data_IF_700247594510
#
_entry.id   IF_700247594510
#
_cell.length_a   1.000
_cell.length_b   1.000
_cell.length_c   1.000
_cell.angle_alpha   90.00
_cell.angle_beta   90.00
_cell.angle_gamma   90.00
#
_symmetry.space_group_name_H-M   'P 1'
#
loop_
_entity.id
_entity.type
_entity.pdbx_description
1 polymer ?
#
# COMPACT_ATOMS: atom_id res chain seq x y z
N UNK A 1 10.08 5.30 -24.69
CA UNK A 1 8.71 5.10 -24.51
C UNK A 1 9.03 3.88 -23.51
N UNK A 2 9.24 2.54 -23.72
CA UNK A 2 9.65 1.77 -23.25
C UNK A 2 10.61 1.75 -21.77
N UNK A 3 11.52 2.56 -22.00
CA UNK A 3 12.96 2.42 -21.21
C UNK A 3 11.97 3.50 -20.29
N UNK A 4 10.99 4.75 -20.40
CA UNK A 4 10.55 5.58 -19.56
C UNK A 4 9.95 4.39 -18.55
N UNK A 5 8.80 4.23 -19.27
CA UNK A 5 7.81 3.15 -18.40
C UNK A 5 8.42 1.90 -17.63
N UNK A 6 9.43 1.24 -17.86
CA UNK A 6 10.22 1.01 -16.58
C UNK A 6 11.01 1.60 -15.62
N UNK A 7 11.41 2.81 -16.07
CA UNK A 7 11.68 3.83 -14.97
C UNK A 7 11.03 4.17 -13.79
N UNK A 8 9.60 4.67 -14.39
CA UNK A 8 8.51 5.18 -13.53
C UNK A 8 8.02 4.05 -12.61
N UNK A 9 8.32 2.83 -13.32
CA UNK A 9 7.71 1.61 -12.27
C UNK A 9 8.80 1.31 -11.33
N UNK A 10 10.39 1.32 -12.09
CA UNK A 10 11.16 0.76 -10.85
C UNK A 10 11.09 2.19 -9.28
N UNK A 11 11.18 3.29 -9.62
CA UNK A 11 11.03 4.74 -8.82
C UNK A 11 9.38 4.25 -7.96
N UNK A 12 8.71 3.72 -8.83
CA UNK A 12 6.91 3.74 -8.31
C UNK A 12 7.69 2.50 -6.82
N UNK A 13 8.13 1.17 -7.33
CA UNK A 13 8.57 0.40 -6.34
C UNK A 13 9.19 0.75 -5.44
N UNK A 14 10.17 1.52 -5.91
CA UNK A 14 11.18 2.28 -4.86
C UNK A 14 10.51 3.23 -3.14
N UNK A 15 9.79 3.91 -4.06
CA UNK A 15 8.82 4.97 -3.27
C UNK A 15 8.17 4.00 -2.33
N UNK A 16 7.48 2.33 -2.81
CA UNK A 16 6.75 1.83 -1.99
C UNK A 16 7.51 0.60 -1.25
N UNK A 17 8.44 0.83 -1.27
CA UNK A 17 9.75 -0.13 -0.63
C UNK A 17 10.29 1.54 1.04
N UNK A 18 9.76 2.06 0.43
CA UNK A 18 10.82 3.57 1.26
C UNK A 18 9.08 3.67 2.86
N UNK A 19 8.19 3.53 1.88
CA UNK A 19 6.75 3.45 2.48
C UNK A 19 6.78 2.45 3.60
N UNK A 20 7.00 1.38 2.97
CA UNK A 20 6.68 0.09 3.89
C UNK A 20 7.70 0.01 4.73
N UNK A 21 8.56 0.23 4.85
CA UNK A 21 9.82 0.03 5.60
C UNK A 21 9.59 1.93 7.09
N UNK A 22 9.25 2.87 6.66
CA UNK A 22 8.42 3.70 7.08
C UNK A 22 7.29 3.40 8.10
N UNK A 23 6.30 2.35 7.77
CA UNK A 23 5.33 1.74 8.03
C UNK A 23 5.83 0.92 9.15
N UNK A 24 6.96 0.07 9.05
CA UNK A 24 7.23 -1.32 9.78
C UNK A 24 8.28 -0.86 10.72
N UNK A 25 8.88 0.93 10.76
CA UNK A 25 9.35 1.17 11.43
C UNK A 25 8.37 2.02 12.61
N UNK A 26 7.58 2.74 12.01
CA UNK A 26 6.12 3.24 12.74
C UNK A 26 5.58 2.11 13.37
N UNK A 27 5.21 0.77 13.31
CA UNK A 27 5.09 -0.16 14.03
C UNK A 27 5.53 -0.50 15.26
N UNK A 28 6.77 -0.87 14.94
CA UNK A 28 7.86 -1.01 16.10
C UNK A 28 7.96 0.31 17.04
N UNK A 29 8.03 1.19 17.06
CA UNK A 29 8.01 2.50 17.50
C UNK A 29 6.82 2.34 18.52
N UNK A 30 5.11 2.15 18.16
CA UNK A 30 4.20 2.40 18.56
C UNK A 30 3.91 1.02 19.35
N UNK A 31 4.30 -0.26 19.08
CA UNK A 31 4.38 -1.47 20.01
C UNK A 31 5.65 -1.09 20.82
N UNK A 32 6.44 -0.42 21.03
CA UNK A 32 7.42 -0.51 22.00
C UNK A 32 6.93 0.32 22.91
N UNK A 33 6.29 1.60 22.66
CA UNK A 33 5.97 2.50 23.07
C UNK A 33 4.52 1.88 24.38
N UNK A 34 3.87 1.04 23.48
CA UNK A 34 2.88 0.48 24.63
C UNK A 34 3.22 -0.48 25.59
N UNK A 35 4.56 -1.45 25.22
CA UNK A 35 4.95 -1.84 26.34
C UNK A 35 5.30 -1.33 27.57
N UNK A 36 6.45 0.05 26.79
CA UNK A 36 6.74 0.75 27.58
C UNK A 36 5.43 1.74 28.81
N UNK A 37 4.42 1.69 28.19
CA UNK A 37 3.36 2.39 29.07
C UNK A 37 2.56 1.31 30.07
N UNK A 38 2.66 -0.40 29.90
CA UNK A 38 2.02 -1.19 30.14
C UNK A 38 3.03 -1.74 31.27
N UNK A 39 4.48 -1.75 31.26
CA UNK A 39 5.80 -1.81 32.12
C UNK A 39 5.26 -0.69 33.25
N UNK A 40 5.12 0.19 32.74
CA UNK A 40 5.09 1.66 34.09
C UNK A 40 4.08 1.60 34.67
N UNK A 41 2.70 1.04 34.19
CA UNK A 41 1.95 0.99 35.06
C UNK A 41 1.92 0.14 36.48
N UNK A 42 2.78 -0.75 36.08
CA UNK A 42 2.90 -1.30 37.20
C UNK A 42 3.84 -1.31 38.18
N UNK A 43 4.87 0.10 37.97
CA UNK A 43 5.77 0.45 38.61
C UNK A 43 5.45 2.12 39.35
N UNK A 44 4.77 3.20 38.34
CA UNK A 44 4.71 4.63 38.55
C UNK A 44 3.56 5.00 37.99
N UNK A 45 2.52 4.94 38.39
CA UNK A 45 1.20 5.42 37.63
C UNK A 45 0.68 6.86 36.98
N UNK A 46 1.67 8.02 37.42
CA UNK A 46 1.66 9.51 37.42
C UNK A 46 2.18 9.80 36.46
N UNK A 47 3.61 9.56 35.69
CA UNK A 47 5.10 10.37 35.49
C UNK A 47 5.02 9.85 33.69
N UNK A 48 3.83 8.68 33.04
CA UNK A 48 4.55 8.42 32.10
C UNK A 48 3.81 9.02 31.07
N UNK A 49 2.74 9.40 31.09
CA UNK A 49 1.45 9.84 29.99
C UNK A 49 2.43 10.62 29.15
N UNK A 50 3.41 11.42 29.02
CA UNK A 50 4.07 12.72 28.44
C UNK A 50 4.49 11.73 27.43
N UNK A 51 5.86 10.37 27.85
CA UNK A 51 6.35 9.59 26.85
C UNK A 51 5.62 8.79 26.06
N UNK A 52 4.82 8.13 26.47
CA UNK A 52 3.19 7.68 25.76
C UNK A 52 2.95 8.14 24.86
N UNK A 53 2.14 9.52 25.15
CA UNK A 53 1.89 10.23 24.11
C UNK A 53 2.97 10.93 23.00
N UNK A 54 4.38 11.06 23.31
CA UNK A 54 4.77 11.29 22.29
C UNK A 54 5.19 10.45 21.26
N UNK A 55 5.13 9.22 21.87
CA UNK A 55 5.68 7.99 20.71
C UNK A 55 4.81 7.42 19.72
N UNK A 56 3.07 7.67 20.60
CA UNK A 56 1.79 7.27 19.66
C UNK A 56 1.74 8.24 18.89
N UNK A 57 2.24 9.81 18.93
CA UNK A 57 2.36 11.09 17.73
C UNK A 57 3.43 10.29 17.09
N UNK A 58 4.78 10.34 17.22
CA UNK A 58 5.53 9.68 16.36
C UNK A 58 5.03 8.40 15.52
N UNK A 59 4.44 7.60 16.04
CA UNK A 59 3.64 6.31 15.29
C UNK A 59 2.91 6.78 14.54
N UNK A 60 1.38 7.69 14.83
CA UNK A 60 0.30 8.63 13.91
C UNK A 60 1.21 9.58 12.49
N UNK A 61 2.54 10.32 12.98
CA UNK A 61 3.08 10.34 11.85
C UNK A 61 4.12 9.66 10.85
N UNK A 62 4.65 8.74 11.47
CA UNK A 62 4.78 7.55 10.50
C UNK A 62 3.86 7.06 9.89
N UNK A 63 2.88 6.26 9.93
CA UNK A 63 1.48 6.03 9.28
C UNK A 63 1.28 7.30 8.25
N UNK A 64 1.16 8.13 8.58
CA UNK A 64 0.58 9.58 7.65
C UNK A 64 1.78 9.75 6.27
N UNK A 65 3.03 9.90 7.01
CA UNK A 65 4.22 9.81 6.15
C UNK A 65 4.43 8.58 4.98
N UNK A 66 4.00 7.48 5.93
CA UNK A 66 4.12 6.08 5.27
C UNK A 66 3.30 5.93 3.51
N UNK A 67 1.44 6.18 4.42
CA UNK A 67 0.51 6.60 3.38
C UNK A 67 0.47 7.43 2.37
N UNK A 68 1.72 8.92 2.78
CA UNK A 68 1.50 9.74 1.67
C UNK A 68 2.24 9.26 1.10
N UNK A 69 3.33 8.39 1.06
CA UNK A 69 4.65 7.91 0.39
C UNK A 69 4.01 6.83 -0.63
N UNK A 70 3.21 6.36 -0.10
CA UNK A 70 2.12 5.00 -0.96
C UNK A 70 1.53 5.30 -1.87
N UNK A 71 0.73 6.45 -1.53
CA UNK A 71 0.01 7.10 -1.98
C UNK A 71 0.89 8.14 -3.54
N UNK A 72 1.70 8.73 -3.40
CA UNK A 72 2.29 9.14 -4.41
C UNK A 72 3.34 7.91 -5.38
N UNK A 73 3.60 7.00 -4.69
CA UNK A 73 4.26 5.81 -5.51
C UNK A 73 3.50 5.22 -6.53
N UNK A 74 2.09 5.11 -6.05
CA UNK A 74 1.01 4.61 -7.24
C UNK A 74 0.33 4.90 -8.04
N UNK A 75 0.10 6.60 -7.73
CA UNK A 75 -0.57 7.47 -8.41
C UNK A 75 -0.21 8.56 -9.06
N UNK A 76 1.48 8.72 -9.05
CA UNK A 76 2.68 9.63 -9.39
C UNK A 76 3.52 8.78 -10.15
N UNK A 77 3.42 7.45 -10.02
CA UNK A 77 4.89 6.72 -10.69
C UNK A 77 4.40 5.41 -10.88
N UNK A 78 3.56 4.58 -10.14
CA UNK A 78 3.42 3.24 -11.24
C UNK A 78 2.26 3.30 -12.07
N UNK A 79 1.22 4.22 -11.73
CA UNK A 79 -0.31 4.24 -12.50
C UNK A 79 0.22 4.95 -14.08
N UNK A 80 1.26 5.95 -13.92
CA UNK A 80 1.71 6.64 -15.07
C UNK A 80 2.60 5.38 -16.16
N UNK A 81 3.94 4.87 -15.32
CA UNK A 81 3.62 3.81 -15.70
C UNK A 81 3.63 2.54 -16.53
N UNK A 82 2.39 2.00 -15.32
CA UNK A 82 1.51 1.14 -16.30
C UNK A 82 0.65 1.19 -17.46
N UNK A 83 0.40 3.15 -17.37
CA UNK A 83 -0.12 3.23 -18.73
C UNK A 83 0.51 3.36 -19.85
N UNK A 84 2.09 3.93 -19.75
CA UNK A 84 3.17 3.57 -21.17
C UNK A 84 3.01 2.59 -20.92
N UNK A 85 3.10 1.71 -20.54
CA UNK A 85 3.50 0.03 -20.57
C UNK A 85 2.23 -0.87 -21.53
N UNK A 86 1.16 -0.13 -21.35
CA UNK A 86 -0.55 -0.62 -21.75
C UNK A 86 -0.22 -0.48 -23.41
N UNK A 87 0.26 0.98 -23.87
CA UNK A 87 0.68 1.35 -24.64
C UNK A 87 1.60 0.53 -25.90
N UNK A 88 2.30 -0.39 -25.06
CA UNK A 88 3.05 -1.12 -25.99
C UNK A 88 2.95 -2.32 -25.92
N UNK A 89 2.25 -2.83 -24.71
CA UNK A 89 1.33 -4.17 -25.22
C UNK A 89 0.35 -3.87 -24.08
N UNK A 90 -1.29 -4.34 -25.05
CA UNK A 90 -2.65 -4.44 -24.31
C UNK A 90 -2.65 -5.08 -22.88
N UNK A 91 -2.02 -6.62 -23.02
CA UNK A 91 -2.19 -6.94 -21.87
C UNK A 91 -1.53 -5.90 -20.28
N UNK A 92 -1.20 -5.30 -20.18
CA UNK A 92 -0.59 -4.01 -19.01
C UNK A 92 -2.22 -3.27 -19.11
N UNK A 93 -2.95 -3.08 -19.93
CA UNK A 93 -4.38 -2.39 -19.27
C UNK A 93 -5.15 -2.84 -18.39
N UNK A 94 -5.07 -4.26 -17.56
CA UNK A 94 -5.53 -4.79 -16.88
C UNK A 94 -4.76 -4.44 -15.37
N UNK A 95 -3.57 -4.25 -15.61
CA UNK A 95 -2.71 -3.61 -14.62
C UNK A 95 -3.14 -2.81 -14.12
N UNK A 96 -2.99 -1.29 -15.36
CA UNK A 96 -3.34 -0.30 -15.47
C UNK A 96 -5.02 0.24 -14.61
N UNK A 97 -5.92 -0.83 -15.21
CA UNK A 97 -6.92 -0.80 -14.29
C UNK A 97 -7.18 -1.44 -13.06
N UNK A 98 -6.40 -2.02 -12.61
CA UNK A 98 -6.15 -2.48 -11.01
C UNK A 98 -5.46 -0.91 -10.40
N UNK A 99 -4.87 -0.56 -10.79
CA UNK A 99 -4.22 1.21 -10.01
C UNK A 99 -5.23 1.71 -10.04
N UNK A 100 -6.36 2.11 -10.85
CA UNK A 100 -7.39 2.46 -10.82
C UNK A 100 -8.63 2.54 -9.46
N UNK A 101 -8.70 0.74 -10.01
CA UNK A 101 -9.85 0.25 -8.38
C UNK A 101 -9.17 0.48 -7.29
N UNK A 102 -7.73 0.74 -6.97
CA UNK A 102 -7.09 0.93 -6.04
C UNK A 102 -7.25 2.38 -5.65
N UNK A 103 -8.02 3.49 -6.47
CA UNK A 103 -8.07 4.60 -6.33
C UNK A 103 -9.32 4.95 -5.97
N UNK A 104 -10.36 4.31 -6.23
CA UNK A 104 -11.72 4.23 -6.50
C UNK A 104 -12.16 3.40 -5.46
N UNK A 105 -11.59 2.50 -4.53
CA UNK A 105 -11.66 1.93 -3.43
C UNK A 105 -11.47 2.91 -2.29
N UNK A 106 -10.26 3.55 -2.01
CA UNK A 106 -9.28 4.73 -1.55
C UNK A 106 -11.12 5.72 -1.37
N UNK A 107 -11.75 6.13 -2.13
CA UNK A 107 -12.28 7.43 -2.63
C UNK A 107 -13.82 6.83 -1.34
N UNK A 108 -13.88 5.57 -1.94
CA UNK A 108 -15.22 4.86 -1.22
C UNK A 108 -15.03 4.86 0.01
N UNK A 109 -13.99 4.52 0.16
CA UNK A 109 -13.18 4.37 2.31
C UNK A 109 -13.42 5.80 2.55
N UNK A 110 -13.13 6.76 1.76
CA UNK A 110 -12.54 8.38 2.11
C UNK A 110 -14.37 8.82 2.70
N UNK A 111 -15.22 8.90 1.41
CA UNK A 111 -16.22 8.97 1.77
C UNK A 111 -16.84 8.52 2.68
N UNK A 112 -17.06 7.28 2.57
CA UNK A 112 -17.30 6.34 3.76
C UNK A 112 -16.85 6.57 5.46
N UNK A 113 -16.09 6.93 5.55
CA UNK A 113 -15.35 7.69 6.56
C UNK A 113 -15.89 8.70 7.06
N UNK A 114 -16.29 10.03 6.02
CA UNK A 114 -16.87 11.09 6.19
C UNK A 114 -18.18 11.19 6.56
N UNK A 115 -18.69 10.77 5.58
CA UNK A 115 -20.25 10.59 5.76
C UNK A 115 -20.28 9.75 6.90
N UNK A 116 -19.89 8.67 7.45
CA UNK A 116 -20.30 7.84 9.31
C UNK A 116 -19.91 8.86 10.04
N UNK A 117 -18.95 9.21 9.92
CA UNK A 117 -18.73 10.53 11.10
C UNK A 117 -19.24 11.54 11.36
N UNK A 118 -19.85 12.33 10.10
CA UNK A 118 -21.08 13.20 10.17
C UNK A 118 -22.19 12.84 10.86
N UNK A 119 -22.30 11.54 10.45
CA UNK A 119 -23.91 10.37 10.84
C UNK A 119 -23.48 10.63 12.30
N UNK A 120 -22.54 9.69 12.90
CA UNK A 120 -22.64 9.89 14.54
C UNK A 120 -22.51 10.71 14.92
N UNK A 121 -21.53 12.24 14.34
CA UNK A 121 -21.59 13.35 14.97
C UNK A 121 -23.24 14.13 15.60
N UNK A 122 -23.95 13.95 14.27
CA UNK A 122 -25.14 14.13 13.85
C UNK A 122 -26.30 13.62 15.24
N UNK A 123 -26.10 11.78 15.31
CA UNK A 123 -26.77 11.28 16.30
C UNK A 123 -26.75 11.62 17.52
N UNK A 124 -25.19 11.64 17.92
CA UNK A 124 -24.73 11.70 19.07
C UNK A 124 -25.49 13.75 19.51
N UNK A 125 -25.37 14.67 18.76
CA UNK A 125 -25.98 15.75 18.76
C UNK A 125 -27.14 15.53 18.93
N UNK A 126 -28.11 15.42 18.56
CA UNK A 126 -29.41 14.96 19.02
C UNK A 126 -29.78 14.10 20.00
N UNK A 127 -29.24 13.36 20.51
CA UNK A 127 -29.21 12.43 21.66
C UNK A 127 -29.56 11.06 20.96
N UNK A 128 -29.48 10.62 20.03
CA UNK A 128 -30.30 9.39 18.88
C UNK A 128 -29.79 8.31 18.51
N UNK A 129 -29.50 7.42 19.96
CA UNK A 129 -28.45 6.33 20.07
C UNK A 129 -28.57 5.42 18.73
N UNK A 130 -29.66 5.30 18.09
CA UNK A 130 -29.82 4.74 16.83
C UNK A 130 -29.47 5.35 15.85
N UNK A 131 -29.63 6.36 15.44
CA UNK A 131 -28.68 6.85 14.65
C UNK A 131 -26.89 6.65 14.60
N UNK A 132 -26.47 7.07 15.74
CA UNK A 132 -24.80 7.27 15.79
C UNK A 132 -24.77 5.67 15.81
N UNK A 133 -25.43 4.85 15.95
CA UNK A 133 -25.24 3.29 15.37
C UNK A 133 -24.74 3.25 13.63
N UNK A 134 -25.85 3.76 13.30
CA UNK A 134 -26.28 3.63 12.13
C UNK A 134 -25.03 4.29 11.26
N UNK A 135 -23.98 5.43 11.65
CA UNK A 135 -22.91 6.06 10.95
C UNK A 135 -21.85 5.11 11.44
N UNK A 136 -21.77 4.24 12.22
CA UNK A 136 -20.78 2.85 12.42
C UNK A 136 -20.95 1.66 11.47
N UNK A 137 -22.47 1.39 10.74
CA UNK A 137 -22.61 0.84 9.96
C UNK A 137 -22.40 1.26 8.79
N UNK A 138 -22.40 2.47 8.11
CA UNK A 138 -21.70 2.98 6.99
C UNK A 138 -20.15 3.16 6.67
N UNK A 139 -20.01 3.34 7.95
CA UNK A 139 -17.82 3.29 8.22
C UNK A 139 -17.71 1.61 7.76
N UNK A 140 -18.48 0.66 7.95
CA UNK A 140 -18.04 -0.62 8.46
C UNK A 140 -18.20 -0.98 6.78
N UNK A 141 -19.54 -0.58 6.02
CA UNK A 141 -19.70 -1.01 4.71
C UNK A 141 -18.81 -0.60 3.99
N UNK A 142 -18.63 0.76 4.36
CA UNK A 142 -17.64 1.71 3.24
C UNK A 142 -16.32 1.03 3.30
N UNK A 143 -15.73 0.73 4.91
CA UNK A 143 -14.62 0.00 4.81
C UNK A 143 -14.27 -1.42 4.06
N UNK A 144 -15.34 -2.21 4.23
CA UNK A 144 -15.70 -3.71 3.45
C UNK A 144 -15.93 -3.59 2.11
N UNK A 145 -16.48 -2.61 1.58
CA UNK A 145 -16.78 -2.43 -0.08
C UNK A 145 -15.39 -1.90 -0.91
N UNK A 146 -15.02 -0.69 -0.02
CA UNK A 146 -13.71 0.31 -0.76
C UNK A 146 -12.22 -1.01 -0.44
N UNK A 147 -11.95 -1.63 0.72
CA UNK A 147 -11.21 -2.73 0.83
C UNK A 147 -11.10 -3.35 0.02
N UNK A 148 -12.29 -4.40 0.01
CA UNK A 148 -12.61 -5.33 -1.89
C UNK A 148 -11.90 -4.97 -3.09
N UNK A 149 -12.30 -3.72 -2.64
CA UNK A 149 -12.14 -2.76 -4.26
C UNK A 149 -10.84 -2.53 -4.38
N UNK A 150 -10.08 -2.19 -3.17
CA UNK A 150 -8.17 -1.98 -3.40
C UNK A 150 -7.96 -3.00 -3.08
N UNK A 151 -8.37 -4.45 -2.41
CA UNK A 151 -7.43 -5.57 -2.63
C UNK A 151 -7.26 -6.02 -4.09
N UNK A 152 -8.72 -6.01 -4.96
CA UNK A 152 -8.58 -6.63 -6.61
C UNK A 152 -8.05 -5.84 -7.44
N UNK A 153 -7.50 -4.47 -7.03
CA UNK A 153 -6.70 -3.40 -7.31
C UNK A 153 -5.00 -3.73 -7.21
N UNK A 154 -4.54 -4.17 -6.12
CA UNK A 154 -3.79 -4.84 -5.82
C UNK A 154 -3.47 -6.22 -6.21
N UNK A 155 -4.28 -6.79 -6.48
CA UNK A 155 -4.06 -8.25 -7.50
C UNK A 155 -3.93 -7.91 -8.56
N UNK A 156 -4.51 -6.92 -9.55
CA UNK A 156 -4.28 -6.67 -10.67
C UNK A 156 -3.09 -5.75 -10.99
N UNK A 157 -2.81 -5.03 -10.38
CA UNK A 157 -1.57 -3.92 -10.46
C UNK A 157 -0.19 -4.86 -9.87
N UNK A 158 -0.05 -5.43 -8.96
CA UNK A 158 1.38 -5.83 -8.33
C UNK A 158 1.35 -7.47 -8.59
N UNK A 159 0.11 -8.29 -8.84
CA UNK A 159 0.65 -9.45 -9.29
C UNK A 159 0.35 -10.22 -10.35
N UNK A 160 -0.79 -9.53 -10.44
CA UNK A 160 -1.07 -9.97 -12.68
C UNK A 160 -0.04 -8.96 -13.16
N UNK A 161 0.63 -7.88 -12.51
CA UNK A 161 1.53 -7.13 -13.16
C UNK A 161 2.90 -7.87 -13.19
N UNK A 162 3.12 -8.13 -12.03
CA UNK A 162 4.21 -9.08 -11.80
C UNK A 162 4.87 -10.51 -13.16
N UNK A 163 3.58 -10.77 -13.25
CA UNK A 163 3.53 -12.52 -14.52
C UNK A 163 3.70 -12.00 -15.91
N UNK A 164 3.11 -10.51 -15.73
CA UNK A 164 2.90 -9.60 -17.41
C UNK A 164 4.51 -9.04 -17.61
N UNK A 165 5.15 -8.68 -16.53
CA UNK A 165 6.73 -8.52 -16.72
C UNK A 165 7.45 -9.58 -17.02
N UNK A 166 7.52 -10.57 -16.67
CA UNK A 166 7.82 -12.41 -16.59
C UNK A 166 7.54 -12.12 -17.94
N UNK A 167 6.28 -12.42 -18.67
CA UNK A 167 5.87 -12.64 -19.77
C UNK A 167 6.98 -12.09 -20.91
N UNK A 168 6.88 -10.81 -20.75
CA UNK A 168 7.50 -10.23 -21.80
C UNK A 168 8.73 -9.82 -21.69
N UNK A 169 9.85 -9.97 -20.48
CA UNK A 169 10.93 -9.81 -20.70
C UNK A 169 12.20 -10.92 -19.58
N UNK A 170 11.46 -11.39 -19.54
CA UNK A 170 11.58 -13.34 -19.24
C UNK A 170 12.73 -13.29 -18.01
N UNK A 171 12.74 -12.22 -17.31
CA UNK A 171 13.08 -12.23 -15.58
C UNK A 171 12.46 -12.91 -14.87
N UNK A 172 12.82 -13.78 -14.24
CA UNK A 172 12.22 -14.92 -13.12
C UNK A 172 12.32 -14.14 -11.66
N UNK A 173 13.29 -13.22 -11.48
CA UNK A 173 12.84 -12.32 -10.20
C UNK A 173 11.05 -11.76 -10.39
N UNK A 174 10.60 -11.44 -11.30
CA UNK A 174 9.21 -11.55 -11.49
C UNK A 174 8.26 -12.23 -10.74
N UNK A 175 8.51 -13.51 -11.38
CA UNK A 175 7.42 -14.65 -11.04
C UNK A 175 8.34 -14.72 -9.52
N UNK A 176 9.00 -14.24 -8.75
CA UNK A 176 9.06 -14.73 -7.43
C UNK A 176 8.76 -13.71 -6.46
N UNK A 177 9.05 -12.55 -6.86
CA UNK A 177 7.61 -10.72 -6.64
C UNK A 177 6.26 -11.62 -6.69
N UNK A 178 5.89 -11.95 -7.99
CA UNK A 178 4.51 -12.35 -7.69
C UNK A 178 3.96 -13.30 -6.94
N UNK A 179 4.59 -14.43 -6.61
CA UNK A 179 4.50 -15.80 -5.54
C UNK A 179 4.45 -15.26 -4.58
N UNK A 180 5.96 -14.22 -4.03
CA UNK A 180 5.69 -13.44 -2.80
C UNK A 180 4.38 -12.51 -2.12
N UNK A 181 3.84 -12.13 -3.08
CA UNK A 181 2.49 -10.51 -3.30
C UNK A 181 1.21 -11.98 -2.94
N UNK A 182 1.18 -13.32 -3.61
CA UNK A 182 0.33 -14.23 -3.65
C UNK A 182 0.35 -15.04 -1.81
N UNK A 183 1.44 -15.27 -1.59
CA UNK A 183 1.63 -15.70 -0.20
C UNK A 183 1.53 -14.21 0.90
N UNK A 184 1.96 -13.29 0.59
CA UNK A 184 1.63 -12.38 1.63
C UNK A 184 0.04 -12.11 1.59
N UNK A 185 -0.38 -11.96 0.61
CA UNK A 185 -1.75 -11.69 0.30
C UNK A 185 -3.09 -13.10 1.51
N UNK A 186 -2.54 -14.06 1.30
CA UNK A 186 -3.17 -15.39 2.19
C UNK A 186 -2.25 -15.14 3.28
N UNK A 187 -1.58 -14.65 3.85
CA UNK A 187 -0.98 -14.92 5.08
C UNK A 187 -1.78 -13.29 6.04
N UNK A 188 -2.09 -12.42 5.08
CA UNK A 188 -2.94 -11.32 5.29
C UNK A 188 -3.97 -11.53 6.06
N UNK A 189 -5.43 -12.33 5.64
CA UNK A 189 -6.12 -13.06 6.02
C UNK A 189 -6.18 -14.12 7.43
N UNK A 190 -4.89 -14.47 7.60
CA UNK A 190 -4.46 -15.28 8.69
C UNK A 190 -4.07 -13.85 10.09
N UNK A 191 -3.57 -12.82 9.60
CA UNK A 191 -3.34 -11.70 10.38
C UNK A 191 -2.06 -11.79 10.56
N UNK A 192 -1.22 -12.20 9.54
CA UNK A 192 0.51 -12.66 9.46
C UNK A 192 1.14 -11.83 7.86
N UNK A 193 0.50 -11.05 7.67
CA UNK A 193 0.63 -9.97 5.87
C UNK A 193 1.83 -9.33 6.57
N UNK A 194 2.59 -8.75 5.16
CA UNK A 194 3.42 -7.82 5.17
C UNK A 194 5.10 -7.80 5.34
N UNK A 195 5.27 -8.99 5.37
CA UNK A 195 6.87 -8.95 5.39
C UNK A 195 7.55 -9.79 3.77
N UNK A 196 6.70 -10.11 3.40
CA UNK A 196 7.04 -11.10 1.99
C UNK A 196 5.84 -10.10 1.53
N UNK A 197 5.25 -8.95 0.88
CA UNK A 197 4.98 -7.74 0.34
C UNK A 197 6.09 -6.87 0.34
N UNK A 198 7.20 -6.86 1.19
CA UNK A 198 8.54 -6.10 1.33
C UNK A 198 9.24 -6.82 0.43
N UNK A 199 9.52 -8.00 0.68
CA UNK A 199 10.29 -9.04 -0.05
C UNK A 199 10.45 -8.78 -1.68
N UNK A 200 8.91 -9.15 -1.76
CA UNK A 200 8.32 -9.02 -2.96
C UNK A 200 8.98 -7.75 -3.82
N UNK A 201 8.54 -6.45 -3.00
CA UNK A 201 9.02 -5.05 -3.61
C UNK A 201 10.16 -5.08 -4.08
N UNK A 202 11.20 -5.96 -3.00
CA UNK A 202 12.82 -5.83 -3.31
C UNK A 202 13.00 -6.79 -4.46
N UNK A 203 12.52 -7.58 -4.64
CA UNK A 203 12.70 -8.28 -5.86
C UNK A 203 12.22 -7.86 -7.23
N UNK A 204 10.77 -6.93 -7.01
CA UNK A 204 10.50 -6.45 -8.39
C UNK A 204 11.28 -4.84 -8.54
N UNK A 205 11.65 -4.19 -7.99
CA UNK A 205 12.87 -3.42 -7.99
C UNK A 205 13.93 -3.50 -8.65
N UNK A 206 14.86 -5.29 -8.23
CA UNK A 206 15.80 -5.20 -8.75
C UNK A 206 15.79 -6.05 -9.57
N UNK A 207 14.51 -6.66 -10.27
CA UNK A 207 14.08 -6.84 -11.68
C UNK A 207 13.85 -6.13 -12.71
N UNK A 208 13.58 -4.73 -12.11
CA UNK A 208 12.82 -3.96 -13.17
C UNK A 208 13.97 -3.19 -13.43
N UNK A 209 15.31 -2.89 -12.41
CA UNK A 209 17.01 -2.17 -12.43
C UNK A 209 17.72 -3.67 -13.75
N UNK A 210 17.53 -4.20 -13.80
CA UNK A 210 18.20 -5.40 -14.49
C UNK A 210 17.52 -5.71 -15.78
N UNK A 211 16.19 -4.92 -15.81
CA UNK A 211 15.68 -5.56 -17.35
C UNK A 211 16.24 -4.00 -17.87
N UNK A 212 16.24 -2.82 -17.23
CA UNK A 212 16.34 -1.68 -17.91
C UNK A 212 17.91 -1.45 -18.09
N UNK A 213 18.72 -2.14 -17.58
CA UNK A 213 20.21 -2.10 -17.68
C UNK A 213 20.35 -3.28 -18.97
N UNK A 214 19.68 -4.22 -18.92
CA UNK A 214 19.82 -5.21 -20.50
C UNK A 214 19.08 -4.64 -21.95
N UNK A 215 18.05 -3.83 -21.40
CA UNK A 215 17.37 -2.89 -22.83
C UNK A 215 18.31 -1.86 -22.99
N UNK A 216 19.27 -1.07 -22.36
CA UNK A 216 19.84 0.17 -22.55
C UNK A 216 21.08 -0.41 -22.88
N UNK A 217 21.94 -1.65 -22.83
CA UNK A 217 23.35 -2.00 -23.01
C UNK A 217 22.88 -2.29 -24.82
N UNK A 218 21.62 -3.41 -24.72
CA UNK A 218 21.36 -3.74 -26.49
C UNK A 218 21.26 -2.49 -27.31
N UNK A 219 20.29 -1.43 -26.42
CA UNK A 219 19.89 0.15 -27.62
C UNK A 219 21.66 1.07 -27.96
N UNK A 220 22.28 0.55 -27.13
CA UNK A 220 23.86 1.07 -27.00
C UNK A 220 24.96 0.23 -28.54
N UNK A 221 24.83 -0.90 -28.48
CA UNK A 221 25.50 -1.80 -29.31
C UNK A 221 24.50 -2.27 -30.61
N UNK A 222 24.19 -1.07 -31.38
CA UNK A 222 23.36 -1.57 -32.98
C UNK A 222 24.27 -2.43 -33.36
N UNK A 223 23.67 -3.72 -33.47
CA UNK A 223 24.06 -4.57 -35.10
C UNK A 223 23.53 -4.38 -36.19
#
# INVERSE_FOLDING_TARGET
MELDALNMLKTGFLYILVATLLAIIGIFVGLASIFAVVGAVFEHPFHYVASAAGALAVFFILLLVSAAVSLYAIFGKIRPGMRLMSQIDRGFDICHTGTTLMLVGLIVVILGLITGLLVIGAGAAAAMPFSALSGVFVILGAVFIGGIVILIGEILAFIVGAFKLYGRYNNTLYIAAGILYIVDLALAFVGVGGILSLVGTILMYVALKETIEKISYKSATPS
#
